data_IF_755932997363
#
_entry.id   IF_755932997363
#
_cell.length_a   1.000
_cell.length_b   1.000
_cell.length_c   1.000
_cell.angle_alpha   90.00
_cell.angle_beta   90.00
_cell.angle_gamma   90.00
#
_symmetry.space_group_name_H-M   'P 1'
#
loop_
_entity.id
_entity.type
_entity.pdbx_description
1 polymer ?
#
# COMPACT_ATOMS: atom_id res chain seq x y z
N UNK A 1 -2.41 7.70 -7.50
CA UNK A 1 -1.74 7.08 -6.38
C UNK A 1 -2.30 5.48 -6.03
N UNK A 2 -1.21 4.19 -6.11
CA UNK A 2 -1.73 3.34 -6.00
C UNK A 2 -2.27 2.95 -4.49
N UNK A 3 -3.93 2.80 -4.71
CA UNK A 3 -4.48 1.72 -3.64
C UNK A 3 -3.99 -0.06 -3.45
N UNK A 4 -2.82 0.28 -2.91
CA UNK A 4 -2.58 -1.08 -2.47
C UNK A 4 -3.07 -1.75 -1.09
N UNK A 5 -3.22 -3.05 -1.58
CA UNK A 5 -3.86 -4.18 -0.31
C UNK A 5 -3.12 -3.73 1.11
N UNK A 6 -2.10 -3.13 1.62
CA UNK A 6 -1.27 -2.58 2.44
C UNK A 6 -2.12 -1.61 3.08
N UNK A 7 -2.84 -1.23 2.29
CA UNK A 7 -3.78 0.16 3.22
C UNK A 7 -4.72 -0.51 4.00
N UNK A 8 -5.57 -1.22 3.40
CA UNK A 8 -6.37 -2.06 4.25
C UNK A 8 -5.83 -2.49 5.24
N UNK A 9 -4.93 -3.46 5.28
CA UNK A 9 -4.22 -4.48 6.09
C UNK A 9 -4.54 -3.37 7.80
N UNK A 10 -4.03 -1.75 7.24
CA UNK A 10 -3.73 -1.15 8.82
C UNK A 10 -5.19 -0.61 9.78
N UNK A 11 -6.04 -0.85 8.31
CA UNK A 11 -7.31 -0.41 9.15
C UNK A 11 -8.24 -1.93 9.48
N UNK A 12 -7.56 -2.64 9.26
CA UNK A 12 -8.46 -3.89 9.32
C UNK A 12 -9.39 -4.28 10.72
N UNK A 13 -8.69 -3.45 11.82
CA UNK A 13 -9.36 -3.24 12.93
C UNK A 13 -10.92 -2.81 13.03
N UNK A 14 -10.89 -1.68 12.12
CA UNK A 14 -12.19 -1.01 11.80
C UNK A 14 -13.68 -1.64 10.75
N UNK A 15 -13.35 -1.99 10.24
CA UNK A 15 -13.84 -2.73 9.15
C UNK A 15 -13.27 -4.39 8.36
N UNK A 16 -13.93 -5.47 8.99
CA UNK A 16 -13.25 -6.66 8.39
C UNK A 16 -13.21 -6.40 6.86
N UNK A 17 -12.09 -7.28 6.23
CA UNK A 17 -11.52 -7.30 4.87
C UNK A 17 -12.31 -7.26 3.54
N UNK A 18 -13.55 -7.90 4.08
CA UNK A 18 -14.56 -8.11 2.77
C UNK A 18 -15.80 -7.73 2.43
N UNK A 19 -15.82 -6.83 3.68
CA UNK A 19 -17.84 -6.10 3.89
C UNK A 19 -17.68 -4.93 2.88
N UNK A 20 -15.98 -4.25 2.31
CA UNK A 20 -16.42 -2.77 1.50
C UNK A 20 -17.47 -3.53 0.04
N UNK A 21 -18.45 -2.38 0.17
CA UNK A 21 -19.30 -2.62 -0.86
C UNK A 21 -20.02 -1.19 -0.77
N UNK A 22 -20.16 -0.10 0.23
CA UNK A 22 -20.74 1.15 -0.02
C UNK A 22 -19.55 2.25 -0.58
N UNK A 23 -19.93 3.16 -0.88
CA UNK A 23 -18.81 4.38 -0.36
C UNK A 23 -18.72 4.87 0.86
N UNK A 24 -19.33 4.59 1.93
CA UNK A 24 -19.58 4.83 2.98
C UNK A 24 -18.47 3.92 3.58
N UNK A 25 -18.09 2.58 3.41
CA UNK A 25 -17.17 1.81 4.19
C UNK A 25 -15.62 2.31 3.63
N UNK A 26 -15.93 2.86 2.44
CA UNK A 26 -14.41 3.44 1.84
C UNK A 26 -14.35 4.80 2.33
N UNK A 27 -15.14 5.75 2.59
CA UNK A 27 -15.02 6.90 3.40
C UNK A 27 -14.33 6.51 4.74
N UNK A 28 -14.91 5.47 5.73
CA UNK A 28 -14.56 5.13 6.86
C UNK A 28 -12.84 4.59 6.60
N UNK A 29 -12.80 3.80 5.71
CA UNK A 29 -11.27 2.82 5.83
C UNK A 29 -10.33 4.23 5.48
N UNK A 30 -10.42 5.35 4.35
CA UNK A 30 -9.99 6.14 4.16
C UNK A 30 -9.54 6.77 5.86
N UNK A 31 -10.84 7.36 6.44
CA UNK A 31 -10.23 8.35 7.30
C UNK A 31 -9.52 8.10 8.24
N UNK A 32 -9.47 6.79 8.69
CA UNK A 32 -8.63 6.22 9.82
C UNK A 32 -7.58 4.89 9.07
N UNK A 33 -6.72 5.17 8.27
CA UNK A 33 -6.01 4.92 7.27
C UNK A 33 -4.90 6.13 7.65
N UNK A 34 -3.76 5.57 8.78
CA UNK A 34 -2.28 7.19 8.90
C UNK A 34 -1.77 6.85 7.64
N UNK A 35 -1.45 6.16 6.73
CA UNK A 35 -1.38 6.22 5.34
C UNK A 35 -2.04 7.31 4.55
N UNK A 36 -3.30 7.28 4.31
CA UNK A 36 -3.61 8.30 3.62
C UNK A 36 -3.88 9.71 4.59
N UNK A 37 -3.80 9.44 5.97
CA UNK A 37 -3.50 10.31 6.16
C UNK A 37 -1.88 11.19 6.17
N UNK A 38 -1.16 10.53 6.15
CA UNK A 38 0.21 10.73 5.38
C UNK A 38 0.52 11.71 4.20
N UNK A 39 -0.42 10.92 3.25
CA UNK A 39 -0.34 11.34 1.91
C UNK A 39 -1.54 12.48 1.96
N UNK A 40 -1.86 12.69 2.34
CA UNK A 40 -3.24 14.35 2.60
C UNK A 40 -2.42 15.19 2.67
N UNK A 41 -1.13 15.31 3.37
CA UNK A 41 -0.69 16.44 3.98
C UNK A 41 0.59 16.80 3.29
N UNK A 42 0.74 17.90 2.41
CA UNK A 42 1.99 18.41 1.85
C UNK A 42 3.36 18.45 2.40
N UNK A 43 3.57 18.82 3.97
CA UNK A 43 4.21 18.65 4.37
C UNK A 43 4.75 17.44 4.52
N UNK A 44 3.94 16.79 5.01
CA UNK A 44 4.30 15.36 5.50
C UNK A 44 4.85 13.89 4.46
N UNK A 45 4.38 14.05 3.32
CA UNK A 45 3.82 13.21 1.82
C UNK A 45 5.38 13.23 1.30
N UNK A 46 6.34 14.76 1.51
CA UNK A 46 7.74 14.94 0.40
C UNK A 46 8.64 14.94 1.66
N UNK A 47 8.47 14.73 3.24
CA UNK A 47 9.00 14.48 4.12
C UNK A 47 10.49 13.73 3.73
N UNK A 48 11.64 14.19 4.46
CA UNK A 48 12.91 13.85 4.23
C UNK A 48 13.43 14.05 2.54
N UNK A 49 12.49 15.28 1.85
CA UNK A 49 13.33 15.10 0.90
C UNK A 49 13.65 17.12 0.86
N UNK A 50 14.99 17.32 0.36
CA UNK A 50 15.02 18.57 0.19
C UNK A 50 14.77 18.90 -1.09
N UNK A 51 13.38 20.29 -1.50
CA UNK A 51 12.31 20.73 -1.81
C UNK A 51 12.90 22.10 -0.99
N UNK A 52 13.16 23.19 -2.56
CA UNK A 52 13.35 24.59 -2.06
C UNK A 52 11.70 24.91 -2.29
N UNK A 53 11.31 25.23 -0.58
CA UNK A 53 9.81 25.65 -0.45
C UNK A 53 9.23 27.26 -1.39
N UNK A 54 9.83 27.69 -2.31
CA UNK A 54 9.91 28.26 -3.58
C UNK A 54 9.29 27.65 -4.39
N UNK A 55 9.55 26.54 -5.23
CA UNK A 55 9.50 26.04 -5.94
C UNK A 55 8.46 24.70 -5.89
N UNK A 56 7.56 24.92 -5.02
CA UNK A 56 6.85 23.51 -4.39
C UNK A 56 5.81 23.16 -5.50
N UNK A 57 5.87 21.59 -6.20
CA UNK A 57 4.64 21.37 -7.09
C UNK A 57 3.17 21.39 -6.83
N UNK A 58 2.99 22.15 -7.48
CA UNK A 58 0.94 21.83 -7.54
C UNK A 58 0.46 20.47 -7.12
N UNK A 59 0.53 20.03 -6.15
CA UNK A 59 0.00 18.78 -5.53
C UNK A 59 -1.14 18.85 -5.14
N UNK A 60 -2.12 17.52 -6.03
CA UNK A 60 -3.25 16.95 -6.25
C UNK A 60 -3.48 15.63 -5.83
N UNK A 61 -4.48 15.63 -4.89
CA UNK A 61 -4.62 14.22 -4.77
C UNK A 61 -5.92 13.42 -5.23
N UNK A 62 -5.61 12.22 -6.22
CA UNK A 62 -6.75 11.24 -6.41
C UNK A 62 -6.94 10.25 -5.83
N UNK A 63 -8.48 10.10 -5.86
CA UNK A 63 -8.48 8.00 -5.58
C UNK A 63 -8.51 7.48 -6.33
N UNK A 64 -7.95 6.51 -6.25
CA UNK A 64 -7.99 5.19 -7.29
C UNK A 64 -8.47 4.33 -6.52
N UNK A 65 -9.89 3.40 -6.85
CA UNK A 65 -9.97 2.72 -6.98
C UNK A 65 -9.86 1.58 -8.05
N UNK A 66 -9.57 0.20 -7.00
CA UNK A 66 -9.23 -0.82 -7.75
C UNK A 66 -10.04 -1.88 -7.33
N UNK A 67 -10.29 -2.91 -7.78
CA UNK A 67 -11.06 -4.07 -7.82
C UNK A 67 -10.40 -4.79 -6.68
N UNK A 68 -10.72 -5.11 -5.91
CA UNK A 68 -10.33 -5.77 -5.14
C UNK A 68 -10.37 -7.04 -5.24
N UNK A 69 -9.12 -7.65 -5.16
CA UNK A 69 -8.87 -9.34 -5.15
C UNK A 69 -8.40 -9.83 -4.20
N UNK A 70 -9.05 -11.56 -4.12
CA UNK A 70 -8.98 -12.34 -2.85
C UNK A 70 -7.15 -12.97 -3.61
N UNK A 71 -6.03 -12.48 -3.69
CA UNK A 71 -4.67 -12.47 -3.73
C UNK A 71 -4.31 -13.60 -3.19
N UNK A 72 -3.86 -14.93 -2.55
CA UNK A 72 -3.20 -15.53 -1.61
C UNK A 72 -2.22 -14.77 -1.00
N UNK A 73 -2.09 -14.06 0.35
CA UNK A 73 -1.15 -13.63 0.68
C UNK A 73 0.68 -13.65 0.38
N UNK A 74 0.96 -15.18 0.81
CA UNK A 74 2.05 -15.54 0.31
C UNK A 74 2.73 -14.91 -0.38
N UNK A 75 1.69 -15.19 -2.04
CA UNK A 75 2.27 -14.69 -3.20
C UNK A 75 2.71 -13.18 -3.82
N UNK A 76 2.43 -12.44 -2.35
CA UNK A 76 3.18 -10.99 -2.36
C UNK A 76 4.64 -10.86 -2.10
N UNK A 77 5.55 -10.06 -2.69
CA UNK A 77 6.53 -10.19 -3.06
C UNK A 77 6.71 -8.42 -3.15
N UNK A 78 7.51 -7.92 -2.63
CA UNK A 78 8.71 -6.68 -2.57
C UNK A 78 9.83 -6.90 -3.46
N UNK A 79 10.13 -6.62 -4.44
CA UNK A 79 11.57 -6.60 -5.32
C UNK A 79 11.94 -5.30 -5.32
N UNK A 80 13.45 -5.46 -4.71
CA UNK A 80 14.41 -4.41 -4.60
C UNK A 80 14.82 -4.32 -6.10
N UNK A 81 15.11 -2.92 -6.61
CA UNK A 81 15.57 -2.46 -7.54
C UNK A 81 16.57 -1.40 -7.99
N UNK A 82 17.83 -1.43 -8.01
CA UNK A 82 18.93 -0.85 -7.78
C UNK A 82 19.49 -0.48 -9.21
N UNK A 83 19.74 0.57 -9.81
CA UNK A 83 20.36 1.01 -11.15
C UNK A 83 19.83 0.27 -11.69
N UNK A 84 18.68 -0.04 -12.05
CA UNK A 84 17.82 -1.04 -13.20
C UNK A 84 18.09 -2.49 -12.83
N UNK A 85 18.93 -2.84 -12.27
CA UNK A 85 19.09 -4.20 -11.53
C UNK A 85 18.12 -4.99 -10.48
N UNK A 86 17.57 -5.70 -10.45
CA UNK A 86 16.60 -6.65 -9.45
C UNK A 86 17.91 -7.12 -8.31
N UNK A 87 17.76 -6.62 -7.44
CA UNK A 87 19.30 -6.93 -5.99
C UNK A 87 18.13 -7.94 -5.00
N UNK A 88 16.95 -8.27 -5.10
CA UNK A 88 16.49 -8.88 -3.79
C UNK A 88 14.87 -9.17 -4.35
N UNK A 89 14.72 -10.51 -3.72
CA UNK A 89 13.19 -10.72 -3.90
C UNK A 89 12.46 -10.98 -2.82
N UNK A 90 11.56 -10.23 -1.64
CA UNK A 90 11.23 -11.04 -0.38
C UNK A 90 9.64 -11.18 -0.40
N UNK A 91 9.43 -12.07 0.31
CA UNK A 91 7.65 -12.40 0.69
C UNK A 91 7.49 -11.16 1.65
N UNK A 92 6.50 -10.76 1.31
CA UNK A 92 5.60 -9.25 1.98
C UNK A 92 4.90 -9.68 3.12
N UNK A 93 4.60 -11.17 3.50
CA UNK A 93 3.82 -11.37 4.56
C UNK A 93 5.32 -12.44 4.96
N UNK A 94 4.62 -12.34 7.01
CA UNK A 94 5.76 -13.10 8.01
C UNK A 94 5.32 -14.44 8.28
N UNK A 95 4.31 -15.26 7.33
CA UNK A 95 3.94 -16.45 7.71
C UNK A 95 4.91 -17.01 6.86
N UNK A 96 5.63 -18.15 6.93
CA UNK A 96 6.06 -19.45 6.32
C UNK A 96 5.05 -19.42 4.92
N UNK A 97 5.40 -19.81 3.95
CA UNK A 97 4.35 -20.22 2.46
C UNK A 97 5.12 -21.98 2.31
N UNK A 98 4.32 -22.78 2.57
CA UNK A 98 4.74 -23.99 2.26
C UNK A 98 4.90 -24.27 0.99
N UNK A 99 4.20 -23.67 0.04
CA UNK A 99 4.13 -23.75 -1.51
C UNK A 99 5.40 -23.02 -2.19
N UNK A 100 6.13 -22.31 -1.39
CA UNK A 100 7.20 -21.19 -1.80
C UNK A 100 8.64 -22.43 -1.20
N UNK A 101 8.51 -23.21 -0.58
CA UNK A 101 8.90 -24.35 0.21
C UNK A 101 9.28 -25.41 -0.62
N UNK A 102 8.16 -25.85 -1.46
CA UNK A 102 8.21 -27.18 -1.82
C UNK A 102 9.46 -27.25 -3.10
N UNK A 103 10.49 -27.84 -3.00
CA UNK A 103 11.10 -28.39 -4.13
C UNK A 103 10.76 -28.46 -5.16
N UNK A 104 11.18 -27.92 -6.35
CA UNK A 104 10.41 -28.09 -7.47
C UNK A 104 11.13 -29.66 -8.15
N UNK A 105 9.89 -30.29 -8.47
CA UNK A 105 9.91 -31.74 -8.76
C UNK A 105 10.40 -31.72 -10.34
#
# INVERSE_FOLDING_TARGET
MIWNSTYIQNVSWVLPPLKHKSPSDIYILLKFSDAVSHDLSVDTVFEGRRYDPSNLPSYHVELVSRKCYSIYRCCKFGYFVCKGHLIGIEQCDTNSCDLLDEPRT
#
